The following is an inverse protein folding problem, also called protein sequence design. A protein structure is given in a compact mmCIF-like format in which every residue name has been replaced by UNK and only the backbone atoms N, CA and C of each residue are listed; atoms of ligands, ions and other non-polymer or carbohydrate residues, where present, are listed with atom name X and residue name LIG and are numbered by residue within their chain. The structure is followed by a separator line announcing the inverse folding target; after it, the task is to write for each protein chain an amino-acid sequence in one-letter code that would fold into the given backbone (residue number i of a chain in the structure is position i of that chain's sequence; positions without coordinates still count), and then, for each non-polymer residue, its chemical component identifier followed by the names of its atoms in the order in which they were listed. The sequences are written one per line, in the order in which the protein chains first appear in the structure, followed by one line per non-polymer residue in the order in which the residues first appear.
data_IF_907387264222
#
_entry.id   IF_907387264222
#
_cell.length_a   1.000
_cell.length_b   1.000
_cell.length_c   1.000
_cell.angle_alpha   90.00
_cell.angle_beta   90.00
_cell.angle_gamma   90.00
#
_symmetry.space_group_name_H-M   'P 1'
#
loop_
_entity.id
_entity.type
_entity.pdbx_description
1 polymer ?
#
# COMPACT_ATOMS: atom_id res chain seq x y z
N UNK A 1 -19.69 -2.32 14.23
CA UNK A 1 -19.24 -3.98 13.62
C UNK A 1 -17.75 -3.61 14.09
N UNK A 2 -17.54 -5.04 14.89
CA UNK A 2 -15.67 -4.66 14.71
C UNK A 2 -14.81 -5.54 13.66
N UNK A 3 -14.08 -4.79 13.09
CA UNK A 3 -12.95 -5.60 11.93
C UNK A 3 -11.58 -5.60 12.52
N UNK A 4 -11.19 -6.33 11.91
CA UNK A 4 -9.32 -6.48 12.00
C UNK A 4 -8.68 -6.09 10.69
N UNK A 5 -7.73 -5.30 11.08
CA UNK A 5 -7.32 -5.06 9.79
C UNK A 5 -5.55 -5.96 10.46
N UNK A 6 -5.46 -6.55 8.63
CA UNK A 6 -4.61 -7.86 8.91
C UNK A 6 -3.13 -7.13 8.46
N UNK A 7 -2.79 -6.10 9.16
CA UNK A 7 -1.38 -5.70 8.80
C UNK A 7 -0.87 -4.98 10.32
N UNK A 8 0.32 -5.14 10.38
CA UNK A 8 1.35 -4.40 11.32
C UNK A 8 1.60 -2.80 10.94
N UNK A 9 1.12 -2.58 9.52
CA UNK A 9 2.09 -0.92 9.23
C UNK A 9 0.93 -0.35 9.99
N UNK A 10 1.77 0.59 10.72
CA UNK A 10 0.43 1.71 10.97
C UNK A 10 0.05 2.66 10.02
N UNK A 11 0.93 3.17 9.10
CA UNK A 11 0.30 3.83 8.16
C UNK A 11 -0.87 3.27 7.34
N UNK A 12 -0.95 1.80 7.46
CA UNK A 12 -2.12 0.88 6.59
C UNK A 12 -2.99 1.12 7.54
N UNK A 13 -2.94 0.78 8.71
CA UNK A 13 -4.29 0.52 9.80
C UNK A 13 -4.97 2.50 9.47
N UNK A 14 -4.21 3.21 9.61
CA UNK A 14 -4.57 4.48 9.73
C UNK A 14 -5.20 4.96 8.30
N UNK A 15 -4.60 4.83 7.39
CA UNK A 15 -5.63 4.60 5.96
C UNK A 15 -7.02 4.10 5.92
N UNK A 16 -7.22 3.04 6.62
CA UNK A 16 -8.45 2.14 6.49
C UNK A 16 -9.51 2.54 7.54
N UNK A 17 -8.70 3.40 8.73
CA UNK A 17 -9.29 4.13 9.70
C UNK A 17 -10.21 5.45 9.03
N UNK A 18 -9.07 6.43 8.34
CA UNK A 18 -9.80 7.35 8.04
C UNK A 18 -10.63 6.75 6.42
N UNK A 19 -10.74 6.22 5.65
CA UNK A 19 -11.48 5.74 4.66
C UNK A 19 -12.92 5.21 5.49
N UNK A 20 -13.31 4.40 6.78
CA UNK A 20 -14.29 4.02 7.15
C UNK A 20 -14.42 5.18 8.05
N UNK A 21 -14.07 6.51 8.40
CA UNK A 21 -14.82 7.48 9.01
C UNK A 21 -16.05 8.12 9.09
N UNK A 22 -16.80 7.93 10.16
CA UNK A 22 -18.61 7.88 9.69
C UNK A 22 -19.11 6.91 10.10
N UNK A 23 -18.49 5.62 9.74
CA UNK A 23 -19.34 4.30 9.87
C UNK A 23 -19.24 3.96 11.03
N UNK A 24 -20.46 3.34 11.42
CA UNK A 24 -20.49 2.26 12.88
C UNK A 24 -19.20 0.98 12.86
N UNK A 25 -18.06 1.69 12.76
CA UNK A 25 -16.95 0.38 13.20
C UNK A 25 -16.06 0.58 14.00
N UNK A 26 -15.35 -0.37 15.09
CA UNK A 26 -14.20 -0.36 16.01
C UNK A 26 -13.48 -1.59 14.72
N UNK A 27 -11.99 -0.52 15.06
CA UNK A 27 -10.73 -1.26 14.34
C UNK A 27 -10.48 -1.94 15.51
N UNK A 28 -9.62 -3.24 15.19
CA UNK A 28 -8.86 -4.16 16.17
C UNK A 28 -7.76 -4.33 15.40
N UNK A 29 -6.49 -4.37 16.04
CA UNK A 29 -5.08 -4.70 15.13
C UNK A 29 -4.79 -6.15 15.47
N UNK A 30 -3.76 -6.69 14.85
CA UNK A 30 -2.91 -7.39 14.90
C UNK A 30 -2.45 -7.70 16.37
N UNK A 31 -1.92 -6.60 16.71
CA UNK A 31 -1.14 -5.98 18.57
C UNK A 31 -2.08 -6.49 19.28
N UNK A 32 -3.66 -6.03 18.97
CA UNK A 32 -4.08 -6.35 19.95
C UNK A 32 -4.86 -7.26 20.10
N UNK A 33 -4.96 -7.79 19.54
CA UNK A 33 -4.99 -9.51 19.42
C UNK A 33 -3.96 -10.73 19.98
N UNK A 34 -2.87 -9.89 19.86
CA UNK A 34 -1.34 -10.95 19.98
C UNK A 34 -1.20 -11.58 19.41
N UNK A 35 -1.53 -11.64 17.72
CA UNK A 35 -1.56 -12.55 16.59
C UNK A 35 0.31 -11.70 15.92
N UNK A 36 0.52 -12.81 16.14
CA UNK A 36 2.15 -12.83 15.59
C UNK A 36 2.55 -13.40 14.63
N UNK A 37 1.69 -14.59 14.33
CA UNK A 37 2.15 -15.36 13.26
C UNK A 37 1.60 -14.55 11.28
N UNK A 38 2.41 -14.36 10.44
CA UNK A 38 2.23 -13.95 9.34
C UNK A 38 1.72 -15.27 8.31
N UNK A 39 1.08 -14.86 7.08
CA UNK A 39 0.98 -15.58 6.10
C UNK A 39 1.84 -16.09 5.55
N UNK A 40 2.24 -16.57 4.43
CA UNK A 40 2.90 -17.04 3.43
C UNK A 40 2.68 -15.99 2.11
N UNK A 41 3.36 -14.71 1.92
CA UNK A 41 3.03 -13.95 0.55
C UNK A 41 3.21 -14.76 -0.98
N UNK A 42 3.08 -15.31 -1.81
CA UNK A 42 3.51 -16.23 -2.44
C UNK A 42 2.52 -15.77 -4.28
N UNK A 43 1.69 -14.80 -3.71
CA UNK A 43 1.10 -14.46 -4.87
C UNK A 43 1.78 -13.51 -5.78
N UNK A 44 1.66 -13.84 -7.16
CA UNK A 44 1.77 -12.74 -8.17
C UNK A 44 1.19 -11.28 -8.62
N UNK A 45 0.46 -11.02 -7.75
CA UNK A 45 -0.56 -9.71 -7.89
C UNK A 45 -0.37 -9.76 -6.24
N UNK A 46 -1.15 -8.09 -6.11
CA UNK A 46 -1.63 -7.65 -4.54
C UNK A 46 -2.90 -8.05 -3.92
N UNK A 47 -3.73 -8.44 -5.04
CA UNK A 47 -4.85 -9.01 -4.70
C UNK A 47 -4.43 -10.24 -4.05
N UNK A 48 -3.80 -11.34 -5.15
CA UNK A 48 -3.68 -12.69 -4.41
C UNK A 48 -3.05 -12.46 -3.03
N UNK A 49 -2.17 -12.01 -2.87
CA UNK A 49 -1.59 -11.71 -1.75
C UNK A 49 -2.99 -11.11 -0.39
N UNK A 50 -3.15 -10.25 -0.84
CA UNK A 50 -4.54 -9.80 0.43
C UNK A 50 -5.66 -10.79 0.67
N UNK A 51 -5.58 -11.47 -0.84
CA UNK A 51 -6.63 -12.50 -0.41
C UNK A 51 -5.79 -13.80 0.74
N UNK A 52 -4.36 -13.70 0.40
CA UNK A 52 -4.43 -14.91 1.22
C UNK A 52 -3.63 -14.61 2.62
N UNK A 53 -3.17 -13.08 2.79
CA UNK A 53 -3.77 -12.91 4.28
C UNK A 53 -5.19 -12.74 4.87
N UNK A 54 -6.29 -11.95 4.50
CA UNK A 54 -7.47 -12.18 4.64
C UNK A 54 -8.06 -13.81 4.83
N UNK A 55 -7.93 -14.90 4.10
CA UNK A 55 -8.18 -16.05 4.52
C UNK A 55 -7.66 -16.51 5.70
N UNK A 56 -6.16 -15.79 6.01
CA UNK A 56 -5.58 -16.37 7.22
C UNK A 56 -5.83 -16.00 8.38
N UNK A 57 -5.57 -14.67 8.41
CA UNK A 57 -6.52 -13.63 9.81
C UNK A 57 -8.22 -14.14 9.88
N UNK A 58 -8.77 -14.52 8.38
CA UNK A 58 -10.25 -15.00 8.59
C UNK A 58 -10.11 -16.48 10.17
N UNK A 59 -9.24 -16.91 10.02
CA UNK A 59 -9.22 -18.10 10.98
C UNK A 59 -8.94 -17.43 12.46
N UNK A 60 -9.09 -16.07 12.83
CA UNK A 60 -8.70 -15.44 13.70
C UNK A 60 -9.90 -14.76 14.42
N UNK A 61 -10.44 -13.97 13.26
CA UNK A 61 -11.22 -12.79 13.08
C UNK A 61 -12.56 -13.06 12.57
N UNK A 62 -13.57 -12.56 12.53
CA UNK A 62 -14.85 -13.11 11.63
C UNK A 62 -15.10 -11.79 10.41
N UNK A 63 -14.60 -10.98 10.56
CA UNK A 63 -14.48 -10.18 10.05
C UNK A 63 -13.14 -8.90 9.78
N UNK A 64 -12.05 -9.29 8.48
CA UNK A 64 -10.86 -8.79 8.24
C UNK A 64 -10.71 -8.15 7.29
N UNK A 65 -10.02 -6.85 7.31
CA UNK A 65 -9.33 -5.91 6.11
C UNK A 65 -7.96 -6.37 5.78
N UNK A 66 -7.52 -6.81 5.10
CA UNK A 66 -6.13 -6.85 4.58
C UNK A 66 -5.85 -6.42 3.27
N UNK A 67 -4.43 -5.55 3.05
CA UNK A 67 -4.18 -5.08 1.95
C UNK A 67 -2.82 -5.21 1.45
N UNK A 68 -2.60 -5.33 0.33
CA UNK A 68 -1.01 -5.63 -0.27
C UNK A 68 -0.79 -4.59 -1.47
N UNK A 69 0.98 -4.17 -1.34
CA UNK A 69 0.90 -3.09 -2.64
C UNK A 69 2.06 -3.49 -3.53
N UNK A 70 2.38 -3.29 -4.42
CA UNK A 70 3.19 -3.49 -5.62
C UNK A 70 3.96 -1.93 -5.88
N UNK A 71 5.24 -1.33 -5.97
CA UNK A 71 5.80 -0.61 -6.47
C UNK A 71 6.40 -0.77 -8.11
N UNK A 72 6.05 -0.26 -8.72
CA UNK A 72 6.75 -0.47 -10.25
C UNK A 72 7.39 0.71 -11.11
N UNK A 73 7.95 0.83 -11.53
CA UNK A 73 8.74 1.98 -12.30
C UNK A 73 8.73 1.09 -13.63
N UNK A 74 7.97 2.04 -14.38
CA UNK A 74 7.56 2.44 -15.56
C UNK A 74 8.78 2.20 -16.80
N UNK A 75 9.81 2.70 -16.04
CA UNK A 75 10.92 3.05 -17.09
C UNK A 75 11.62 1.15 -17.67
N UNK A 76 10.87 0.04 -16.10
CA UNK A 76 11.56 -1.44 -16.53
C UNK A 76 10.30 -2.15 -16.57
N UNK A 77 10.88 -3.09 -17.65
CA UNK A 77 9.58 -4.55 -18.06
C UNK A 77 9.46 -5.46 -16.84
N UNK A 78 8.04 -5.34 -16.83
CA UNK A 78 7.52 -6.27 -15.81
C UNK A 78 8.38 -7.48 -14.83
N UNK A 79 9.11 -7.96 -16.05
CA UNK A 79 10.29 -9.28 -15.64
C UNK A 79 11.32 -8.69 -15.56
N UNK A 80 11.40 -7.54 -15.20
CA UNK A 80 13.23 -6.81 -14.99
C UNK A 80 13.57 -7.07 -13.72
N UNK A 81 14.74 -7.82 -13.61
CA UNK A 81 15.12 -8.05 -11.88
C UNK A 81 15.07 -6.98 -10.96
N UNK A 82 15.32 -5.62 -11.35
CA UNK A 82 15.22 -4.69 -11.12
C UNK A 82 14.03 -4.25 -10.66
N UNK A 83 12.93 -4.77 -11.25
CA UNK A 83 11.81 -4.06 -10.90
C UNK A 83 11.00 -4.44 -9.41
N UNK A 84 10.90 -3.44 -8.79
CA UNK A 84 10.39 -3.46 -7.51
C UNK A 84 9.19 -4.88 -7.21
N UNK A 85 8.10 -4.38 -8.21
CA UNK A 85 7.28 -5.33 -7.93
C UNK A 85 6.55 -5.50 -6.06
N UNK A 86 5.99 -6.95 -6.46
CA UNK A 86 5.44 -6.87 -4.87
C UNK A 86 6.98 -7.40 -3.52
N UNK A 87 8.05 -7.05 -3.92
CA UNK A 87 9.08 -7.16 -3.32
C UNK A 87 9.69 -5.98 -2.95
N UNK A 88 9.04 -5.17 -2.40
CA UNK A 88 9.30 -3.90 -1.95
C UNK A 88 10.39 -3.22 -0.41
N UNK A 89 10.11 -4.60 0.17
CA UNK A 89 10.98 -4.44 1.28
C UNK A 89 11.75 -5.74 1.19
N UNK A 90 11.81 -6.60 0.10
CA UNK A 90 12.95 -7.76 0.27
C UNK A 90 13.18 -7.64 -1.23
N UNK A 91 14.09 -6.38 -1.92
CA UNK A 91 14.34 -6.64 -3.36
C UNK A 91 15.44 -7.78 -3.70
N UNK A 92 15.35 -8.57 -5.19
CA UNK A 92 16.25 -9.10 -5.59
C UNK A 92 16.49 -10.54 -4.31
N UNK A 93 15.33 -10.67 -3.58
CA UNK A 93 15.27 -11.57 -2.51
C UNK A 93 16.11 -11.56 -2.05
N UNK A 94 16.37 -10.47 -1.70
CA UNK A 94 17.68 -10.09 -0.48
C UNK A 94 16.43 -10.15 1.49
N UNK A 95 17.23 -9.94 2.08
CA UNK A 95 16.53 -9.89 3.94
C UNK A 95 15.80 -8.48 3.80
N UNK A 96 15.13 -8.48 4.47
CA UNK A 96 14.16 -7.16 4.62
C UNK A 96 14.81 -5.94 5.14
N UNK A 97 14.75 -5.06 4.32
CA UNK A 97 15.15 -4.49 4.65
C UNK A 97 14.75 -2.83 5.83
N UNK A 98 15.51 -2.40 6.96
CA UNK A 98 14.67 -1.52 7.43
C UNK A 98 14.08 -0.18 6.56
N UNK A 99 13.47 1.16 6.82
CA UNK A 99 13.26 2.06 6.42
C UNK A 99 14.03 2.94 5.84
N UNK A 100 15.32 2.77 6.54
CA UNK A 100 17.19 3.51 6.04
C UNK A 100 17.61 2.75 4.99
N UNK A 101 17.82 1.72 4.87
CA UNK A 101 18.14 0.35 4.10
C UNK A 101 16.99 0.61 2.65
N UNK A 102 15.88 0.50 2.77
CA UNK A 102 15.49 0.81 1.57
C UNK A 102 15.25 2.26 1.05
N UNK A 103 15.51 3.42 2.12
CA UNK A 103 15.88 4.70 1.39
C UNK A 103 17.59 4.51 0.23
N UNK A 104 18.18 3.94 1.02
CA UNK A 104 19.75 4.09 0.11
C UNK A 104 19.75 3.14 -0.78
N UNK A 105 18.87 2.22 -0.98
CA UNK A 105 18.67 0.90 -1.90
C UNK A 105 18.03 1.29 -3.16
N UNK A 106 16.91 2.15 -2.62
CA UNK A 106 16.28 2.92 -4.47
C UNK A 106 16.87 3.98 -4.62
N UNK A 107 17.63 5.05 -3.64
CA UNK A 107 18.02 6.11 -4.01
C UNK A 107 19.42 5.61 -4.91
N UNK A 108 20.31 4.58 -4.86
CA UNK A 108 21.17 3.81 -5.12
C UNK A 108 20.67 2.99 -7.09
N UNK A 109 19.53 2.29 -7.01
CA UNK A 109 18.63 2.05 -7.96
C UNK A 109 18.57 2.93 -8.86
N UNK A 110 17.65 4.46 -8.42
CA UNK A 110 17.03 5.03 -8.99
C UNK A 110 18.25 6.11 -9.54
N UNK A 111 19.47 6.33 -9.09
CA UNK A 111 20.52 6.93 -9.59
C UNK A 111 21.36 5.78 -10.96
N UNK A 112 21.03 5.16 -10.84
CA UNK A 112 21.48 3.68 -11.89
C UNK A 112 20.80 3.75 -13.23
N UNK A 113 19.70 4.20 -12.85
CA UNK A 113 18.25 4.37 -13.88
C UNK A 113 18.50 5.37 -14.46
N UNK A 114 19.28 6.69 -14.02
CA UNK A 114 19.34 7.97 -14.73
C UNK A 114 19.23 8.82 -14.04
N UNK A 115 18.76 8.50 -12.30
CA UNK A 115 18.76 9.74 -11.40
C UNK A 115 16.98 10.27 -11.06
N UNK A 116 16.20 9.75 -11.68
CA UNK A 116 14.89 9.64 -11.42
C UNK A 116 14.37 8.60 -12.98
N UNK A 117 12.94 8.28 -12.16
CA UNK A 117 12.21 7.02 -12.37
C UNK A 117 11.02 7.50 -12.70
N UNK A 118 9.94 7.41 -13.16
CA UNK A 118 7.87 7.69 -13.34
C UNK A 118 7.75 6.01 -12.55
N UNK A 119 6.91 6.35 -11.57
CA UNK A 119 6.63 5.29 -10.52
C UNK A 119 5.40 5.67 -10.45
N UNK A 120 4.85 3.85 -9.80
CA UNK A 120 3.17 3.56 -9.50
C UNK A 120 2.91 2.62 -8.51
N UNK A 121 2.46 3.01 -7.35
CA UNK A 121 1.83 1.66 -7.29
C UNK A 121 0.22 0.89 -7.37
N UNK A 122 0.29 -0.35 -7.54
CA UNK A 122 -0.86 -1.20 -7.24
C UNK A 122 -1.27 -1.72 -6.23
N UNK A 123 -2.32 -1.46 -5.88
CA UNK A 123 -3.02 -1.72 -4.11
C UNK A 123 -4.00 -3.06 -4.89
N UNK A 124 -3.73 -4.34 -3.51
CA UNK A 124 -5.06 -5.09 -3.85
C UNK A 124 -5.30 -5.33 -1.84
N UNK A 125 -7.00 -5.47 -2.12
CA UNK A 125 -7.63 -5.48 -1.14
C UNK A 125 -8.36 -6.35 -0.79
N UNK A 126 -8.07 -7.18 0.13
CA UNK A 126 -9.38 -8.29 0.26
C UNK A 126 -9.81 -8.22 1.81
N UNK A 127 -11.55 -8.22 2.13
CA UNK A 127 -12.22 -8.86 2.55
C UNK A 127 -12.45 -10.21 3.24
N UNK A 128 -12.27 -10.77 4.16
CA UNK A 128 -12.87 -11.58 4.99
C UNK A 128 -14.58 -11.24 5.61
N UNK A 129 -15.47 -11.50 5.44
CA UNK A 129 -16.34 -11.45 5.86
C UNK A 129 -17.35 -12.45 6.05
N UNK A 130 -17.41 -13.37 7.49
CA UNK A 130 -18.11 -14.88 7.93
C UNK A 130 -18.07 -15.88 6.67
N UNK A 131 -16.46 -16.21 6.40
CA UNK A 131 -16.07 -16.72 5.37
C UNK A 131 -16.22 -16.86 3.81
N UNK A 132 -16.85 -15.67 4.15
CA UNK A 132 -16.76 -15.06 2.38
C UNK A 132 -15.48 -13.68 2.17
N UNK A 133 -14.49 -14.02 0.71
CA UNK A 133 -13.91 -13.55 0.55
C UNK A 133 -14.78 -12.55 -0.77
N UNK A 134 -14.04 -10.85 -0.59
CA UNK A 134 -14.52 -10.20 -1.33
C UNK A 134 -13.17 -9.60 -1.77
N UNK A 135 -12.80 -9.12 -2.67
CA UNK A 135 -11.33 -8.63 -3.12
C UNK A 135 -11.41 -7.76 -4.25
N UNK A 136 -10.47 -6.46 -4.27
CA UNK A 136 -10.70 -5.37 -5.08
C UNK A 136 -8.69 -5.55 -5.82
N UNK A 137 -8.72 -5.00 -6.79
CA UNK A 137 -7.46 -4.71 -7.39
C UNK A 137 -7.94 -3.25 -8.12
N UNK A 138 -6.49 -2.48 -8.34
CA UNK A 138 -6.39 -1.17 -8.65
C UNK A 138 -6.50 -1.82 -10.67
N UNK A 139 -7.12 -0.54 -11.22
CA UNK A 139 -7.42 -1.01 -12.59
C UNK A 139 -6.40 -0.80 -13.31
N UNK A 140 -5.99 -1.27 -14.40
CA UNK A 140 -4.99 -1.17 -15.20
C UNK A 140 -4.71 0.78 -15.81
N UNK A 141 -5.44 1.30 -15.51
CA UNK A 141 -5.43 2.70 -15.33
C UNK A 141 -4.84 3.59 -14.44
N UNK A 142 -4.63 3.25 -12.98
CA UNK A 142 -4.06 3.81 -12.27
C UNK A 142 -2.63 3.89 -12.19
N UNK A 143 -1.55 3.38 -13.07
CA UNK A 143 -0.83 4.15 -13.89
C UNK A 143 -0.70 5.14 -14.52
N UNK A 144 -1.91 5.69 -15.38
CA UNK A 144 -2.01 7.01 -15.49
C UNK A 144 -2.44 8.18 -14.32
N UNK A 145 -2.87 7.77 -13.41
CA UNK A 145 -3.86 8.57 -12.73
C UNK A 145 -2.86 8.84 -11.27
N UNK A 146 -2.54 7.97 -10.58
CA UNK A 146 -1.40 7.65 -9.31
C UNK A 146 0.14 7.50 -10.03
N UNK A 147 0.23 8.03 -10.88
CA UNK A 147 1.75 7.92 -11.14
C UNK A 147 2.69 9.08 -10.54
N UNK A 148 3.61 8.97 -10.02
CA UNK A 148 4.95 9.64 -9.60
C UNK A 148 5.98 9.59 -10.10
N UNK A 149 7.06 10.70 -9.41
CA UNK A 149 8.13 10.77 -9.69
C UNK A 149 9.05 10.01 -9.04
N UNK A 150 9.97 9.22 -9.15
CA UNK A 150 11.20 8.95 -7.76
C UNK A 150 12.63 9.34 -8.73
N UNK A 151 13.63 9.68 -7.16
CA UNK A 151 14.91 10.25 -7.42
C UNK A 151 15.19 10.01 -6.55
N UNK A 152 16.58 9.71 -6.91
CA UNK A 152 17.98 9.15 -6.04
C UNK A 152 18.11 9.93 -5.19
N UNK A 153 18.29 11.34 -4.72
CA UNK A 153 18.13 11.66 -3.76
C UNK A 153 17.04 12.31 -2.57
N UNK A 154 16.95 11.58 -1.69
CA UNK A 154 16.00 11.85 -0.90
C UNK A 154 16.11 12.96 0.02
N UNK A 155 14.96 13.38 0.63
CA UNK A 155 14.55 14.31 1.49
C UNK A 155 15.07 14.04 3.21
N UNK A 156 15.15 14.77 3.38
CA UNK A 156 15.97 14.67 5.25
C UNK A 156 14.53 14.22 6.12
N UNK A 157 13.48 14.87 5.63
CA UNK A 157 12.24 13.92 6.27
C UNK A 157 11.57 13.03 5.99
N UNK A 158 11.12 12.10 7.13
CA UNK A 158 10.56 10.92 7.26
C UNK A 158 9.24 10.87 7.67
N UNK A 159 8.76 9.95 6.49
CA UNK A 159 7.12 9.49 8.07
C UNK A 159 7.18 8.34 8.11
N UNK A 160 7.02 7.81 9.27
CA UNK A 160 7.17 6.22 9.83
C UNK A 160 6.02 5.85 8.80
N UNK A 161 6.43 4.26 8.61
CA UNK A 161 6.04 3.30 7.47
C UNK A 161 5.64 3.67 5.96
N UNK A 162 6.43 4.82 5.57
CA UNK A 162 6.40 5.36 4.22
C UNK A 162 7.74 5.63 3.95
N UNK A 163 8.98 4.85 4.44
CA UNK A 163 10.00 5.37 3.76
C UNK A 163 10.36 6.04 2.90
N UNK A 164 9.47 5.27 1.17
CA UNK A 164 9.99 5.70 0.47
C UNK A 164 9.31 6.92 -0.64
N UNK A 165 8.48 7.58 0.60
CA UNK A 165 8.18 9.13 0.44
C UNK A 165 8.77 9.93 0.25
N UNK A 166 9.89 9.81 0.84
CA UNK A 166 11.40 10.34 1.06
C UNK A 166 11.87 10.98 -0.30
N UNK A 167 11.53 9.79 -1.14
CA UNK A 167 12.08 10.12 -2.69
C UNK A 167 11.24 10.20 -3.55
N UNK A 168 10.21 9.96 -3.05
CA UNK A 168 8.65 10.08 -3.99
C UNK A 168 8.39 11.71 -4.37
N UNK A 169 8.18 12.13 -5.34
CA UNK A 169 7.81 13.31 -6.09
C UNK A 169 6.41 13.46 -6.55
N UNK A 170 5.49 14.29 -6.32
CA UNK A 170 4.19 15.26 -6.84
C UNK A 170 4.81 15.50 -8.57
N UNK A 171 4.29 14.81 -9.55
CA UNK A 171 4.55 15.20 -10.80
C UNK A 171 4.03 16.93 -11.13
N UNK A 172 3.40 17.07 -10.43
CA UNK A 172 2.27 18.33 -10.53
C UNK A 172 3.25 19.11 -9.95
N UNK A 173 3.03 19.22 -8.71
CA UNK A 173 4.00 19.60 -7.49
C UNK A 173 4.89 20.12 -8.02
N UNK A 174 6.06 19.09 -7.73
CA UNK A 174 7.86 18.83 -7.57
C UNK A 174 7.66 18.64 -6.45
N UNK A 175 7.07 18.48 -5.82
CA UNK A 175 7.36 18.80 -4.05
C UNK A 175 7.96 17.03 -3.42
N UNK A 176 8.24 16.48 -2.64
CA UNK A 176 8.41 15.46 -2.01
C UNK A 176 6.98 15.22 -1.37
N UNK A 177 6.59 13.76 -1.10
CA UNK A 177 5.65 13.39 -0.09
C UNK A 177 5.88 13.83 0.87
N UNK A 178 6.80 13.19 1.60
CA UNK A 178 7.06 14.15 3.10
C UNK A 178 7.02 15.97 2.91
N UNK A 179 6.89 16.82 2.23
CA UNK A 179 6.93 18.15 2.29
C UNK A 179 5.44 18.44 2.16
N UNK A 180 4.69 18.13 1.73
CA UNK A 180 3.03 17.79 1.39
C UNK A 180 2.78 17.81 2.76
N UNK A 181 2.35 18.80 3.16
CA UNK A 181 0.77 18.39 4.66
C UNK A 181 -0.15 17.17 3.75
N UNK A 182 -0.46 16.44 4.68
CA UNK A 182 -1.94 15.45 4.39
C UNK A 182 -3.01 15.95 3.76
N UNK A 183 -3.22 17.08 3.81
CA UNK A 183 -4.25 18.57 3.50
C UNK A 183 -4.26 18.62 1.94
N UNK A 184 -2.62 19.25 1.69
CA UNK A 184 -2.96 19.50 0.27
C UNK A 184 -2.82 18.30 -0.43
N UNK A 185 -2.71 16.70 -0.11
CA UNK A 185 -2.88 15.62 -0.81
C UNK A 185 -4.34 15.34 -0.99
N UNK A 186 -5.17 15.74 0.21
CA UNK A 186 -6.80 15.78 -0.16
C UNK A 186 -7.45 16.18 -1.70
N UNK A 187 -6.82 17.62 -1.74
CA UNK A 187 -7.38 18.18 -3.18
C UNK A 187 -7.27 17.94 -4.37
N UNK A 188 -7.04 16.39 -4.75
CA UNK A 188 -6.89 15.33 -5.52
C UNK A 188 -7.99 14.97 -5.95
N UNK A 189 -8.73 15.54 -6.59
CA UNK A 189 -9.86 14.42 -7.62
C UNK A 189 -9.88 13.27 -7.63
N UNK A 190 -8.52 13.03 -8.19
CA UNK A 190 -8.21 12.10 -8.84
C UNK A 190 -8.29 10.94 -7.52
N UNK A 191 -7.53 11.40 -6.66
CA UNK A 191 -7.11 10.77 -5.47
C UNK A 191 -8.99 9.99 -4.67
N UNK A 192 -9.43 11.79 -4.73
CA UNK A 192 -10.70 11.15 -4.23
C UNK A 192 -11.80 10.05 -4.79
N UNK A 193 -11.64 10.39 -6.19
CA UNK A 193 -12.36 9.03 -6.84
C UNK A 193 -11.55 7.69 -6.48
N UNK A 194 -10.72 7.60 -6.47
CA UNK A 194 -9.83 6.15 -6.48
C UNK A 194 -10.39 6.04 -4.95
N UNK A 195 -10.20 6.68 -3.54
CA UNK A 195 -10.62 6.68 -2.05
C UNK A 195 -12.50 6.47 -1.90
N UNK A 196 -12.97 7.04 -3.29
CA UNK A 196 -14.27 6.70 -2.97
C UNK A 196 -14.42 5.09 -3.55
N UNK A 197 -13.66 4.49 -5.24
CA UNK A 197 -13.79 3.57 -5.25
C UNK A 197 -13.91 2.32 -3.88
N UNK A 198 -12.57 2.53 -3.56
CA UNK A 198 -12.55 1.75 -2.33
C UNK A 198 -13.53 1.89 -0.91
N UNK A 199 -13.89 2.94 -0.78
CA UNK A 199 -14.82 2.82 0.18
C UNK A 199 -15.87 2.20 -0.62
N UNK A 200 -16.68 2.28 -1.23
CA UNK A 200 -18.07 1.55 -2.21
C UNK A 200 -17.48 -0.08 -1.98
N UNK A 201 -16.33 -0.12 -2.19
CA UNK A 201 -16.22 -1.50 -2.43
C UNK A 201 -15.87 -2.10 -0.51
N UNK A 202 -15.57 -1.46 0.27
CA UNK A 202 -15.24 -1.88 1.53
C UNK A 202 -16.82 -2.01 2.21
N UNK A 203 -17.61 -0.90 1.81
CA UNK A 203 -18.66 -0.81 2.81
C UNK A 203 -19.65 -2.09 2.31
N UNK A 204 -19.89 -2.13 0.56
CA UNK A 204 -20.59 -3.39 0.01
C UNK A 204 -20.06 -4.42 0.48
N UNK A 205 -18.96 -4.88 0.93
CA UNK A 205 -18.47 -5.83 1.15
C UNK A 205 -18.72 -6.31 3.01
N UNK A 206 -18.63 -5.22 3.59
CA UNK A 206 -18.90 -5.25 4.70
C UNK A 206 -20.61 -5.03 5.34
N UNK A 207 -20.95 -5.01 4.75
CA UNK A 207 -22.47 -4.85 4.50
C UNK A 207 -22.76 -3.95 5.52
N UNK A 208 -22.19 -2.51 5.02
CA UNK A 208 -22.69 -1.15 6.16
C UNK A 208 -23.04 -0.22 5.09
N UNK A 209 -23.94 0.68 5.68
CA UNK A 209 -23.69 1.80 5.08
C UNK A 209 -23.64 3.36 6.09
#
# INVERSE_FOLDING_TARGET
MRILLGTTNPSKVKRFSDLLKGYDVEFVTLKDLAITDEPKENGTTPEENAIAKAKFYGQYFEVVICNDSGLYFEELALDDVRQPGLNVRTPMQMDRLSDEEMIDYYSKLIDALGGKVSAYYLDGIAVYYHGTIYSFMDADDAKKTGSFYMIGRASSKRFEGWPLDSLSINKETGKYFVDGSMEESKENIIKDEYEKEIVDFLTKSLHIE
#
